data_IF_777489771652
#
_entry.id   IF_777489771652
#
_cell.length_a   1.000
_cell.length_b   1.000
_cell.length_c   1.000
_cell.angle_alpha   90.00
_cell.angle_beta   90.00
_cell.angle_gamma   90.00
#
_symmetry.space_group_name_H-M   'P 1'
#
loop_
_entity.id
_entity.type
_entity.pdbx_description
1 polymer ?
#
# COMPACT_ATOMS: atom_id res chain seq x y z
N UNK A 1 -22.46 -44.69 13.96
CA UNK A 1 -21.34 -44.01 14.68
C UNK A 1 -20.58 -42.87 12.88
N UNK A 2 -21.16 -41.97 12.90
CA UNK A 2 -20.86 -40.78 12.06
C UNK A 2 -20.31 -40.09 12.31
N UNK A 3 -18.70 -39.69 11.95
CA UNK A 3 -18.14 -38.37 12.18
C UNK A 3 -18.62 -37.21 11.36
N UNK A 4 -19.22 -36.35 11.96
CA UNK A 4 -19.89 -35.12 11.20
C UNK A 4 -18.44 -34.14 10.90
N UNK A 5 -18.43 -33.89 9.72
CA UNK A 5 -17.26 -32.76 9.02
C UNK A 5 -16.57 -31.90 9.90
N UNK A 6 -15.47 -31.73 10.11
CA UNK A 6 -14.85 -30.61 10.99
C UNK A 6 -15.40 -29.15 10.30
N UNK A 7 -16.25 -28.64 10.83
CA UNK A 7 -16.17 -27.17 10.81
C UNK A 7 -14.49 -26.50 10.54
N UNK A 8 -13.87 -26.16 9.74
CA UNK A 8 -12.60 -25.76 9.60
C UNK A 8 -13.32 -24.28 9.75
N UNK A 9 -13.09 -23.59 10.98
CA UNK A 9 -13.37 -22.07 11.68
C UNK A 9 -11.71 -22.05 10.66
N UNK A 10 -12.63 -21.50 9.42
CA UNK A 10 -11.40 -20.78 8.65
C UNK A 10 -11.81 -19.74 8.65
N UNK A 11 -11.11 -19.03 10.02
CA UNK A 11 -10.16 -17.55 9.65
C UNK A 11 -10.19 -16.75 8.51
N UNK A 12 -11.25 -16.11 8.02
CA UNK A 12 -11.18 -15.32 6.74
C UNK A 12 -9.90 -14.70 6.43
N UNK A 13 -8.92 -14.83 5.84
CA UNK A 13 -7.71 -14.13 5.69
C UNK A 13 -7.80 -12.40 6.04
N UNK A 14 -6.74 -11.99 6.26
CA UNK A 14 -6.78 -10.12 7.13
C UNK A 14 -6.65 -9.95 5.73
N UNK A 15 -7.28 -8.46 5.40
CA UNK A 15 -7.49 -7.89 4.64
C UNK A 15 -6.73 -6.81 4.95
N UNK A 16 -5.76 -6.58 3.41
CA UNK A 16 -4.64 -5.41 3.52
C UNK A 16 -5.40 -3.95 2.60
N UNK A 17 -5.18 -2.98 2.93
CA UNK A 17 -5.29 -1.96 2.59
C UNK A 17 -3.66 -1.22 2.18
N UNK A 18 -2.93 -1.80 0.74
CA UNK A 18 -1.41 -0.98 0.33
C UNK A 18 -1.39 0.45 0.06
N UNK A 19 -0.37 1.14 0.79
CA UNK A 19 -0.41 2.49 0.64
C UNK A 19 1.03 2.79 -0.01
N UNK A 20 1.17 3.60 -1.34
CA UNK A 20 2.44 3.71 -2.01
C UNK A 20 1.88 5.45 -2.21
N UNK A 21 3.40 6.53 -1.92
CA UNK A 21 3.31 7.38 -2.23
C UNK A 21 3.00 7.94 -3.69
N UNK A 22 2.48 9.03 -4.23
CA UNK A 22 2.49 9.98 -5.71
C UNK A 22 3.77 10.36 -5.31
N UNK A 23 4.58 10.67 -5.94
CA UNK A 23 6.34 11.11 -6.25
C UNK A 23 6.31 11.18 -7.54
N UNK A 24 6.66 13.04 -7.87
CA UNK A 24 6.64 13.52 -9.34
C UNK A 24 7.53 12.86 -10.34
N UNK A 25 7.70 13.05 -11.58
CA UNK A 25 8.58 11.83 -12.14
C UNK A 25 9.85 12.56 -12.14
N UNK A 26 10.31 13.81 -11.67
CA UNK A 26 11.00 14.60 -11.82
C UNK A 26 11.96 13.85 -11.00
N UNK A 27 11.54 13.62 -9.50
CA UNK A 27 12.36 12.73 -8.73
C UNK A 27 12.91 11.52 -9.08
N UNK A 28 12.96 10.64 -10.31
CA UNK A 28 13.18 9.73 -10.45
C UNK A 28 14.26 9.64 -10.74
N UNK A 29 15.16 10.24 -11.01
CA UNK A 29 17.03 10.14 -10.99
C UNK A 29 17.28 10.29 -9.65
N UNK A 30 16.97 10.52 -8.47
CA UNK A 30 17.39 10.67 -7.16
C UNK A 30 16.39 10.18 -6.02
N UNK A 31 15.09 9.56 -6.25
CA UNK A 31 14.49 8.95 -5.64
C UNK A 31 13.59 7.39 -6.62
N UNK A 32 14.49 6.68 -7.25
CA UNK A 32 13.72 5.93 -7.88
C UNK A 32 12.25 5.12 -8.23
N UNK A 33 12.66 4.82 -6.20
CA UNK A 33 11.44 3.91 -5.47
C UNK A 33 10.26 4.71 -5.16
N UNK A 34 10.64 6.04 -4.64
CA UNK A 34 9.10 6.81 -4.62
C UNK A 34 8.22 7.31 -5.51
N UNK A 35 8.63 6.72 -6.90
CA UNK A 35 8.42 7.47 -8.19
C UNK A 35 7.83 6.21 -8.40
N UNK A 36 8.42 5.27 -8.49
CA UNK A 36 7.71 4.18 -9.10
C UNK A 36 6.83 3.56 -7.95
N UNK A 37 5.09 3.63 -7.91
CA UNK A 37 4.23 3.16 -7.04
C UNK A 37 3.92 2.46 -7.56
N UNK A 38 3.84 1.63 -8.83
CA UNK A 38 3.87 0.41 -8.58
C UNK A 38 4.78 -1.32 -8.56
N UNK A 39 5.80 -0.64 -8.05
CA UNK A 39 7.06 -1.58 -7.38
C UNK A 39 6.90 -1.58 -5.70
N UNK A 40 6.48 -0.56 -5.03
CA UNK A 40 5.57 -0.24 -3.87
C UNK A 40 4.55 -0.76 -3.60
N UNK A 41 3.66 -1.13 -4.45
CA UNK A 41 2.36 -2.16 -4.58
C UNK A 41 3.07 -3.26 -4.79
N UNK A 42 3.50 -3.56 -5.59
CA UNK A 42 3.99 -4.90 -5.80
C UNK A 42 5.17 -5.83 -4.14
N UNK A 43 5.81 -4.45 -3.52
CA UNK A 43 6.79 -5.00 -2.12
C UNK A 43 5.06 -5.25 -1.75
N UNK A 44 4.43 -4.48 -1.04
CA UNK A 44 3.12 -4.33 -0.49
C UNK A 44 2.37 -5.97 -0.58
N UNK A 45 2.48 -6.63 -1.71
CA UNK A 45 1.62 -7.62 -2.17
C UNK A 45 2.04 -8.60 -1.76
N UNK A 46 3.59 -8.89 -2.35
CA UNK A 46 4.48 -10.00 -2.19
C UNK A 46 4.41 -10.34 -0.35
N UNK A 47 4.63 -8.98 0.44
CA UNK A 47 4.83 -9.24 1.92
C UNK A 47 3.11 -9.90 2.46
N UNK A 48 2.00 -9.69 1.68
CA UNK A 48 0.11 -10.18 2.09
C UNK A 48 0.67 -11.27 2.14
N UNK A 49 1.16 -11.30 0.45
CA UNK A 49 1.09 -13.08 0.50
C UNK A 49 1.43 -14.22 1.16
N UNK A 50 3.25 -13.32 1.60
CA UNK A 50 4.19 -13.95 2.62
C UNK A 50 2.96 -14.47 4.07
N UNK A 51 2.70 -13.38 4.59
CA UNK A 51 1.70 -13.19 5.47
C UNK A 51 0.38 -14.12 5.41
N UNK A 52 0.09 -14.55 4.34
CA UNK A 52 -1.66 -15.16 4.44
C UNK A 52 -2.33 -14.05 4.32
N UNK A 53 -1.87 -12.93 4.23
CA UNK A 53 -3.24 -12.05 3.89
C UNK A 53 -3.53 -11.92 2.29
N UNK A 54 -4.55 -10.93 2.36
CA UNK A 54 -5.01 -10.46 0.98
C UNK A 54 -5.20 -9.15 0.81
N UNK A 55 -4.31 -8.48 -0.24
CA UNK A 55 -4.30 -7.03 -1.00
C UNK A 55 -6.10 -7.22 -1.16
N UNK A 56 -6.93 -6.07 -0.67
CA UNK A 56 -7.96 -5.93 -1.07
C UNK A 56 -7.90 -4.50 -1.75
N UNK A 57 -7.47 -3.18 -1.79
CA UNK A 57 -7.38 -2.36 -1.90
C UNK A 57 -6.06 -1.28 -1.94
N UNK A 58 -5.33 -1.19 -3.48
CA UNK A 58 -4.38 0.05 -3.24
C UNK A 58 -4.64 1.29 -3.43
N UNK A 59 -4.08 2.24 -2.48
CA UNK A 59 -3.75 3.66 -2.52
C UNK A 59 -2.67 4.13 -3.18
N UNK A 60 -2.91 5.48 -3.39
CA UNK A 60 -1.32 6.12 -4.49
C UNK A 60 -2.10 7.38 -3.95
N UNK A 61 -1.48 8.32 -2.78
CA UNK A 61 -1.56 9.53 -2.30
C UNK A 61 -0.24 10.06 -1.98
N UNK A 62 -0.40 11.39 -2.06
CA UNK A 62 0.79 12.35 -1.78
C UNK A 62 -0.22 13.20 -0.58
N UNK A 63 0.65 13.43 0.66
CA UNK A 63 0.36 14.68 1.71
C UNK A 63 -1.20 14.34 1.80
N UNK A 64 -1.69 13.54 2.07
CA UNK A 64 -3.01 12.96 2.36
C UNK A 64 -3.44 13.31 3.97
N UNK A 65 -4.26 13.87 4.07
CA UNK A 65 -4.46 14.05 5.67
C UNK A 65 -4.67 12.89 6.62
N UNK A 66 -4.54 12.43 7.45
CA UNK A 66 -5.07 11.76 8.16
C UNK A 66 -6.42 11.33 8.18
N UNK A 67 -6.77 11.71 8.50
CA UNK A 67 -8.43 11.76 8.47
C UNK A 67 -9.53 12.40 7.52
N UNK A 68 -8.93 11.88 6.36
CA UNK A 68 -9.40 12.08 5.03
C UNK A 68 -10.06 10.83 4.76
N UNK A 69 -11.57 10.58 4.16
CA UNK A 69 -12.86 9.71 4.21
C UNK A 69 -12.06 8.21 2.95
N UNK A 70 -10.94 8.83 2.26
CA UNK A 70 -10.82 7.82 1.17
C UNK A 70 -9.26 7.16 1.81
N UNK A 71 -8.97 7.32 3.11
CA UNK A 71 -8.56 6.59 4.30
C UNK A 71 -9.19 5.09 4.29
N UNK A 72 -10.04 5.79 4.62
CA UNK A 72 -11.07 4.95 5.51
C UNK A 72 -12.01 4.03 4.62
N UNK A 73 -12.29 4.38 3.94
CA UNK A 73 -13.19 3.54 3.08
C UNK A 73 -12.60 2.07 2.74
N UNK A 74 -13.75 1.67 3.24
CA UNK A 74 -14.10 0.12 3.24
C UNK A 74 -13.20 -0.76 4.38
N UNK A 75 -12.81 0.21 5.46
CA UNK A 75 -11.55 -0.53 5.96
C UNK A 75 -12.34 -0.96 7.36
N UNK A 76 -12.15 -1.90 7.72
CA UNK A 76 -12.64 -2.68 9.26
C UNK A 76 -11.67 -2.77 10.44
N UNK A 77 -12.33 -1.88 11.37
CA UNK A 77 -11.85 -2.04 12.91
C UNK A 77 -11.52 -3.24 13.30
N UNK A 78 -10.07 -3.40 13.69
CA UNK A 78 -9.85 -4.83 14.31
C UNK A 78 -9.47 -5.99 13.87
N UNK A 79 -9.50 -5.83 12.53
CA UNK A 79 -9.30 -7.10 11.64
C UNK A 79 -8.19 -6.54 10.24
N UNK A 80 -8.69 -5.09 9.58
CA UNK A 80 -7.93 -5.46 8.51
C UNK A 80 -6.71 -4.29 8.99
N UNK A 81 -5.58 -4.08 8.13
CA UNK A 81 -4.16 -3.70 8.37
C UNK A 81 -4.12 -2.49 6.62
N UNK A 82 -2.99 -1.33 7.27
CA UNK A 82 -2.64 -0.84 6.65
C UNK A 82 -1.55 -1.32 6.07
N UNK A 83 -0.60 -1.23 4.93
CA UNK A 83 0.96 -1.58 4.75
C UNK A 83 1.01 -0.32 4.12
N UNK A 84 2.04 -0.07 3.76
CA UNK A 84 3.47 0.09 3.26
C UNK A 84 4.77 -0.29 3.02
N UNK A 85 5.58 0.08 1.91
CA UNK A 85 6.73 -0.24 2.01
C UNK A 85 7.65 -0.27 2.96
N UNK A 86 7.74 1.19 3.39
CA UNK A 86 8.60 1.83 4.72
C UNK A 86 8.20 2.85 4.93
N UNK A 87 8.66 3.13 5.48
CA UNK A 87 8.57 4.61 7.00
C UNK A 87 8.25 5.60 5.80
N UNK A 88 9.68 6.00 5.13
CA UNK A 88 9.68 6.86 4.28
C UNK A 88 8.78 6.63 2.83
N UNK A 89 8.15 6.03 2.63
CA UNK A 89 6.49 6.09 1.86
C UNK A 89 5.65 6.74 2.71
N UNK A 90 5.22 6.17 3.93
CA UNK A 90 4.65 7.14 4.84
C UNK A 90 4.73 8.48 4.55
N UNK A 91 5.73 8.89 5.00
CA UNK A 91 6.05 9.84 4.85
C UNK A 91 5.91 10.87 4.23
N UNK A 92 6.00 10.52 2.68
CA UNK A 92 5.54 11.08 1.21
C UNK A 92 3.96 11.05 0.89
N UNK A 93 3.24 10.13 1.49
CA UNK A 93 1.99 9.56 1.48
C UNK A 93 1.24 10.44 2.04
N UNK A 94 1.71 10.53 3.47
CA UNK A 94 0.37 11.34 4.66
C UNK A 94 1.21 12.69 5.08
N UNK A 95 0.15 13.86 5.54
CA UNK A 95 0.60 15.02 5.72
C UNK A 95 1.24 14.95 7.38
N UNK A 96 0.89 13.62 8.19
CA UNK A 96 1.70 13.06 9.47
C UNK A 96 1.40 11.81 9.65
N UNK A 97 2.53 11.11 9.68
CA UNK A 97 2.52 9.48 9.63
C UNK A 97 1.98 9.41 11.57
N UNK A 98 2.29 10.14 12.27
CA UNK A 98 2.32 9.55 13.99
C UNK A 98 0.32 10.18 13.95
N UNK A 99 -0.11 11.14 13.57
CA UNK A 99 -1.20 11.18 13.37
C UNK A 99 -2.24 9.90 12.59
N UNK A 100 -1.47 10.31 11.64
CA UNK A 100 -2.38 8.54 11.35
C UNK A 100 -2.01 7.22 12.12
N UNK A 101 -0.90 7.20 12.70
CA UNK A 101 -0.58 5.70 13.53
C UNK A 101 -1.59 5.94 14.57
N UNK A 102 -1.51 7.31 15.06
CA UNK A 102 -2.34 7.38 16.61
C UNK A 102 -3.99 7.01 16.21
N UNK A 103 -4.57 7.57 14.95
CA UNK A 103 -5.61 7.69 14.87
C UNK A 103 -6.04 6.30 14.20
N UNK A 104 -5.23 4.80 13.82
CA UNK A 104 -5.36 3.83 13.70
C UNK A 104 -5.86 3.06 15.02
N UNK A 105 -4.95 3.10 15.83
CA UNK A 105 -4.31 2.77 17.40
C UNK A 105 -5.85 2.97 18.20
N UNK A 106 -6.37 4.25 18.01
CA UNK A 106 -7.88 4.68 18.05
C UNK A 106 -8.70 3.46 17.47
N UNK A 107 -8.67 3.35 16.39
CA UNK A 107 -9.94 2.28 15.66
C UNK A 107 -9.54 0.89 15.65
N UNK A 108 -8.34 0.81 16.17
CA UNK A 108 -7.94 -0.77 16.19
C UNK A 108 -7.73 -1.38 14.92
N UNK A 109 -6.80 -0.56 13.98
CA UNK A 109 -6.34 -0.93 12.69
C UNK A 109 -4.35 -0.78 12.95
N UNK A 110 -4.02 -1.84 12.31
CA UNK A 110 -3.13 -2.02 12.37
C UNK A 110 -2.11 -1.38 11.71
N UNK A 111 -1.04 -0.73 11.44
CA UNK A 111 -0.34 -0.33 10.62
C UNK A 111 0.94 -0.87 10.68
N UNK A 112 1.33 -1.76 9.07
CA UNK A 112 2.83 -2.05 8.71
C UNK A 112 3.41 -1.85 7.97
N UNK A 113 4.83 -1.88 8.18
CA UNK A 113 5.88 -1.95 6.87
C UNK A 113 6.46 -3.29 6.77
N UNK A 114 6.73 -3.27 4.70
CA UNK A 114 7.18 -4.53 4.53
C UNK A 114 9.00 -4.39 5.28
N UNK A 115 9.07 -3.50 5.35
CA UNK A 115 11.07 -3.65 6.35
C UNK A 115 11.86 -4.26 5.25
N UNK A 116 11.83 -4.70 3.95
CA UNK A 116 12.55 -5.05 3.19
C UNK A 116 13.47 -4.24 2.81
N UNK A 117 14.57 -4.71 2.14
CA UNK A 117 15.41 -3.41 1.51
C UNK A 117 14.67 -3.07 0.09
N UNK A 118 14.72 -2.19 -0.47
CA UNK A 118 14.41 -1.50 -2.10
C UNK A 118 14.65 -2.10 -2.72
N UNK A 119 14.02 -2.41 -4.27
CA UNK A 119 14.85 -2.51 -5.15
C UNK A 119 15.88 -1.33 -5.74
N UNK A 120 17.29 -1.92 -5.86
CA UNK A 120 18.07 -1.17 -6.81
C UNK A 120 18.02 -0.81 -8.02
N UNK A 121 17.74 0.60 -8.22
CA UNK A 121 17.30 1.37 -9.88
C UNK A 121 18.05 1.23 -10.37
N UNK A 122 18.62 0.57 -12.20
CA UNK A 122 19.30 0.48 -13.39
C UNK A 122 18.82 1.62 -14.12
N UNK A 123 19.87 2.14 -15.05
CA UNK A 123 19.45 2.86 -16.00
C UNK A 123 18.06 2.64 -16.76
N UNK A 124 17.98 1.05 -17.32
CA UNK A 124 16.93 0.55 -17.79
C UNK A 124 15.61 0.59 -16.96
N UNK A 125 15.80 -0.02 -15.89
CA UNK A 125 14.41 0.05 -14.89
C UNK A 125 13.88 1.56 -14.85
N UNK A 126 15.16 2.67 -14.45
CA UNK A 126 14.48 4.18 -14.51
C UNK A 126 13.79 4.57 -15.79
N UNK A 127 14.63 4.48 -17.22
CA UNK A 127 13.71 4.07 -18.42
C UNK A 127 12.42 3.94 -18.29
N UNK A 128 11.99 2.82 -17.99
CA UNK A 128 10.88 1.82 -18.17
C UNK A 128 9.94 2.86 -17.42
N UNK A 129 9.82 3.27 -15.87
CA UNK A 129 9.82 3.90 -15.12
C UNK A 129 9.02 5.07 -15.44
N UNK A 130 9.85 5.78 -16.22
CA UNK A 130 10.03 7.39 -17.25
C UNK A 130 8.93 7.16 -18.33
N UNK A 131 8.67 6.07 -19.60
CA UNK A 131 8.30 5.57 -20.18
C UNK A 131 6.65 5.30 -19.98
N UNK A 132 6.64 4.63 -18.46
CA UNK A 132 5.58 4.72 -18.18
C UNK A 132 4.30 5.53 -17.53
N UNK A 133 5.20 6.82 -16.98
CA UNK A 133 4.73 7.80 -16.62
C UNK A 133 4.39 8.74 -17.17
N UNK A 134 5.62 9.30 -18.20
CA UNK A 134 5.74 10.19 -19.30
C UNK A 134 4.44 10.32 -20.32
N UNK A 135 3.28 9.22 -20.55
CA UNK A 135 2.73 9.05 -21.21
C UNK A 135 1.35 9.17 -20.55
N UNK A 136 0.68 10.46 -21.30
CA UNK A 136 -0.33 11.21 -20.68
C UNK A 136 -1.78 9.28 -20.78
N UNK A 137 -2.21 8.56 -20.04
CA UNK A 137 -2.52 7.21 -19.69
C UNK A 137 -4.21 8.81 -20.55
N UNK A 138 -4.11 8.06 -21.56
CA UNK A 138 -5.52 8.39 -22.49
C UNK A 138 -6.32 7.08 -21.39
N UNK A 139 -8.03 8.46 -20.80
CA UNK A 139 -8.52 8.06 -19.91
C UNK A 139 -8.30 7.96 -18.67
N UNK A 140 -8.70 8.40 -17.07
CA UNK A 140 -10.14 9.10 -17.19
C UNK A 140 -11.29 8.11 -18.10
N UNK A 141 -11.47 6.63 -17.92
CA UNK A 141 -12.99 6.32 -17.35
C UNK A 141 -12.72 6.25 -15.80
N UNK A 142 -13.71 6.99 -15.39
CA UNK A 142 -15.07 7.59 -15.73
C UNK A 142 -16.07 6.30 -16.10
N UNK A 143 -15.73 5.95 -15.07
CA UNK A 143 -16.95 4.85 -14.59
C UNK A 143 -16.81 4.42 -12.99
#
# INVERSE_FOLDING_TARGET
MRPLRGAADGIAPVRVTAIASLTPLEELEEDPFLVDSRSQHAMCARWAAEQGYVVTRELLVGGLRFDHGALWDGVRSGVDVFVAPSRRVLERALSSVEEFTAECARRGVRVETVGRAEPSYDAAMKARVHRRLSMPTAGYDGL
#
